data_IF_904709335298
#
_entry.id   IF_904709335298
#
_cell.length_a   1.000
_cell.length_b   1.000
_cell.length_c   1.000
_cell.angle_alpha   90.00
_cell.angle_beta   90.00
_cell.angle_gamma   90.00
#
_symmetry.space_group_name_H-M   'P 1'
#
loop_
_entity.id
_entity.type
_entity.pdbx_description
1 polymer ?
#
# COMPACT_ATOMS: atom_id res chain seq x y z
N UNK A 1 19.73 26.18 -10.22
CA UNK A 1 20.76 25.56 -9.46
C UNK A 1 20.75 25.84 -7.87
N UNK A 2 20.43 27.15 -7.24
CA UNK A 2 20.41 27.30 -6.31
C UNK A 2 18.90 26.63 -5.69
N UNK A 3 17.85 27.28 -6.32
CA UNK A 3 16.40 26.69 -6.55
C UNK A 3 16.58 25.22 -6.18
N UNK A 4 16.92 23.95 -7.24
CA UNK A 4 16.68 22.74 -7.60
C UNK A 4 17.32 22.29 -6.11
N UNK A 5 19.00 22.79 -5.32
CA UNK A 5 19.15 22.37 -4.05
C UNK A 5 18.72 22.71 -2.67
N UNK A 6 17.90 23.90 -2.88
CA UNK A 6 16.97 24.04 -1.85
C UNK A 6 15.50 23.12 -1.71
N UNK A 7 15.11 22.54 -3.22
CA UNK A 7 14.16 22.04 -2.87
C UNK A 7 14.70 20.61 -2.81
N UNK A 8 15.67 20.15 -2.93
CA UNK A 8 16.44 18.56 -2.61
C UNK A 8 16.12 19.17 -1.09
N UNK A 9 16.87 20.15 -0.43
CA UNK A 9 16.99 19.76 0.93
C UNK A 9 15.52 19.61 1.87
N UNK A 10 14.69 20.73 0.74
CA UNK A 10 13.29 20.39 1.79
C UNK A 10 12.65 19.29 1.85
N UNK A 11 13.07 18.39 1.04
CA UNK A 11 12.35 17.45 0.18
C UNK A 11 12.72 16.46 1.37
N UNK A 12 14.29 16.34 1.43
CA UNK A 12 15.19 15.46 2.87
C UNK A 12 14.27 15.91 4.02
N UNK A 13 14.34 17.04 4.86
CA UNK A 13 13.22 17.06 5.98
C UNK A 13 11.95 16.85 6.15
N UNK A 14 11.39 17.10 5.10
CA UNK A 14 10.53 16.38 4.76
C UNK A 14 9.61 14.74 4.48
N UNK A 15 11.13 14.08 4.29
CA UNK A 15 10.98 12.74 3.73
C UNK A 15 11.26 11.93 5.41
N UNK A 16 10.90 12.11 6.61
CA UNK A 16 11.43 11.68 7.62
C UNK A 16 11.08 9.86 7.50
N UNK A 17 10.38 9.25 6.98
CA UNK A 17 9.93 8.01 6.49
C UNK A 17 10.33 7.31 5.59
N UNK A 18 11.47 7.91 4.67
CA UNK A 18 11.96 7.37 3.44
C UNK A 18 10.79 6.90 2.25
N UNK A 19 9.20 7.86 2.63
CA UNK A 19 8.57 7.53 1.20
C UNK A 19 8.97 7.23 -0.11
N UNK A 20 10.41 7.91 -0.83
CA UNK A 20 10.74 8.34 -1.69
C UNK A 20 11.16 7.12 -2.11
N UNK A 21 11.36 5.91 -1.10
CA UNK A 21 11.97 4.79 -1.67
C UNK A 21 10.55 4.08 -2.32
N UNK A 22 9.43 4.16 -1.91
CA UNK A 22 8.14 3.49 -2.46
C UNK A 22 7.82 4.28 -4.00
N UNK A 23 7.88 5.81 -3.80
CA UNK A 23 7.80 6.82 -5.17
C UNK A 23 8.86 6.15 -6.05
N UNK A 24 10.05 5.50 -6.04
CA UNK A 24 10.92 5.50 -6.87
C UNK A 24 10.63 3.65 -7.24
N UNK A 25 10.38 2.85 -6.83
CA UNK A 25 9.60 1.63 -7.00
C UNK A 25 8.61 1.74 -7.86
N UNK A 26 7.78 2.52 -7.64
CA UNK A 26 6.20 2.70 -7.85
C UNK A 26 6.44 3.02 -9.53
N UNK A 27 7.70 4.02 -9.66
CA UNK A 27 7.21 4.80 -10.94
C UNK A 27 7.84 4.15 -12.16
N UNK A 28 8.88 2.80 -11.69
CA UNK A 28 9.14 2.15 -12.65
C UNK A 28 8.14 1.10 -13.70
N UNK A 29 7.15 1.22 -12.63
CA UNK A 29 6.11 -0.42 -13.29
C UNK A 29 4.95 0.06 -13.01
N UNK A 30 4.09 1.64 -12.72
CA UNK A 30 2.89 1.54 -12.02
C UNK A 30 2.25 1.49 -13.27
N UNK A 31 2.34 1.83 -14.38
CA UNK A 31 1.67 1.78 -16.22
C UNK A 31 1.59 0.40 -16.04
N UNK A 32 2.53 -0.82 -15.71
CA UNK A 32 2.10 -2.82 -15.53
C UNK A 32 1.34 -2.71 -14.59
N UNK A 33 1.35 -1.99 -13.41
CA UNK A 33 0.75 -2.51 -12.13
C UNK A 33 -1.13 -2.02 -12.77
N UNK A 34 -1.16 -0.89 -13.22
CA UNK A 34 -2.58 -0.48 -13.71
C UNK A 34 -3.14 -1.47 -14.73
N UNK A 35 -2.26 -1.70 -15.71
CA UNK A 35 -2.72 -2.76 -16.39
C UNK A 35 -2.85 -4.65 -16.03
N UNK A 36 -2.64 -4.37 -15.39
CA UNK A 36 -2.45 -6.19 -14.67
C UNK A 36 -3.76 -5.87 -13.73
N UNK A 37 -3.83 -4.78 -13.02
CA UNK A 37 -5.77 -4.77 -12.57
C UNK A 37 -6.47 -4.66 -13.32
N UNK A 38 -6.41 -3.50 -14.57
CA UNK A 38 -7.49 -3.77 -14.97
C UNK A 38 -7.86 -5.25 -16.07
N UNK A 39 -6.97 -5.58 -15.72
CA UNK A 39 -6.94 -7.27 -16.39
C UNK A 39 -7.96 -7.94 -16.21
N UNK A 40 -7.95 -7.99 -14.39
CA UNK A 40 -8.29 -8.65 -13.15
C UNK A 40 -7.01 -9.45 -12.77
N UNK A 41 -5.91 -9.55 -12.85
CA UNK A 41 -5.07 -10.60 -12.95
C UNK A 41 -3.42 -10.02 -12.64
N UNK A 42 -3.16 -9.59 -11.00
CA UNK A 42 -1.76 -9.47 -10.79
C UNK A 42 -0.56 -10.90 -11.80
N UNK A 43 0.43 -10.35 -12.55
CA UNK A 43 1.46 -11.25 -12.67
C UNK A 43 3.04 -10.58 -12.69
N UNK A 44 3.13 -9.40 -12.36
CA UNK A 44 4.21 -8.62 -11.78
C UNK A 44 4.60 -9.04 -10.04
N UNK A 45 5.83 -8.24 -9.74
CA UNK A 45 6.16 -8.87 -8.54
C UNK A 45 6.28 -7.15 -7.60
N UNK A 46 5.09 -6.82 -7.12
CA UNK A 46 4.98 -5.27 -7.14
C UNK A 46 4.18 -5.30 -5.72
N UNK A 47 3.47 -6.09 -5.19
CA UNK A 47 2.49 -5.95 -3.62
C UNK A 47 3.47 -4.98 -2.62
N UNK A 48 4.42 -5.22 -2.61
CA UNK A 48 5.20 -4.72 -1.39
C UNK A 48 5.35 -3.22 -0.99
N UNK A 49 5.18 -2.77 -2.67
CA UNK A 49 5.70 -1.30 -2.74
C UNK A 49 4.52 -0.63 -3.43
N UNK A 50 3.34 -1.53 -3.93
CA UNK A 50 1.72 -0.95 -4.02
C UNK A 50 0.95 -1.05 -2.97
N UNK A 51 0.74 -2.21 -2.50
CA UNK A 51 0.07 -2.25 -1.40
C UNK A 51 0.80 -2.47 0.09
N UNK A 52 1.15 -1.84 0.47
CA UNK A 52 2.20 -2.16 1.72
C UNK A 52 1.91 -2.25 2.71
N UNK A 53 2.76 -3.08 4.02
CA UNK A 53 2.00 -3.85 5.06
C UNK A 53 3.38 -3.58 6.04
N UNK A 54 1.76 -3.78 7.21
CA UNK A 54 3.07 -3.37 8.85
C UNK A 54 4.53 -4.04 9.10
N UNK A 55 5.34 -3.41 9.30
CA UNK A 55 6.80 -4.38 9.48
C UNK A 55 6.50 -5.71 10.85
N UNK A 56 7.07 -6.76 10.06
CA UNK A 56 7.46 -8.07 10.76
C UNK A 56 6.42 -8.91 10.24
N UNK A 57 5.42 -8.66 9.42
CA UNK A 57 4.61 -9.51 8.52
C UNK A 57 5.03 -10.20 7.71
N UNK A 58 6.25 -9.93 7.19
CA UNK A 58 6.75 -10.53 6.31
C UNK A 58 8.30 -10.49 6.08
N UNK A 59 9.17 -11.54 6.06
CA UNK A 59 10.39 -12.00 6.37
C UNK A 59 11.75 -12.23 5.05
N UNK A 60 11.34 -11.97 3.98
CA UNK A 60 12.06 -11.22 3.00
C UNK A 60 12.69 -9.96 3.03
N UNK A 61 14.02 -9.99 2.74
CA UNK A 61 14.56 -8.37 2.54
C UNK A 61 13.92 -7.26 1.59
N UNK A 62 13.06 -7.84 0.52
CA UNK A 62 12.20 -6.99 0.02
C UNK A 62 10.70 -6.35 0.82
N UNK A 63 10.40 -7.72 1.40
CA UNK A 63 9.79 -7.14 2.64
C UNK A 63 9.97 -6.29 3.53
N UNK A 64 10.90 -6.50 4.08
CA UNK A 64 11.60 -5.72 4.88
C UNK A 64 11.95 -4.24 4.78
N UNK A 65 12.18 -4.15 3.18
CA UNK A 65 13.09 -2.81 2.54
C UNK A 65 11.43 -1.55 2.70
N UNK A 66 10.06 -2.48 2.35
CA UNK A 66 9.42 -1.74 1.99
C UNK A 66 7.76 -2.11 3.40
N UNK A 67 8.43 -1.88 4.34
CA UNK A 67 7.53 -2.43 5.60
C UNK A 67 7.13 -0.75 6.09
N UNK A 68 6.19 -0.71 6.54
CA UNK A 68 5.41 1.05 7.15
C UNK A 68 5.82 0.21 8.60
N UNK A 69 6.65 0.73 9.33
CA UNK A 69 7.04 1.12 10.60
C UNK A 69 6.48 1.49 11.66
N UNK A 70 5.09 2.31 11.50
CA UNK A 70 4.32 3.13 12.71
C UNK A 70 3.20 3.69 12.08
N UNK A 71 2.20 3.84 13.27
CA UNK A 71 1.09 4.57 12.30
C UNK A 71 1.61 5.92 11.78
N UNK A 72 2.44 6.55 11.91
CA UNK A 72 2.54 7.99 11.60
C UNK A 72 3.31 7.70 10.01
N UNK A 73 3.80 6.79 9.79
CA UNK A 73 4.64 6.07 8.62
C UNK A 73 3.04 6.01 7.79
N UNK A 74 2.50 4.81 8.14
CA UNK A 74 1.16 4.95 7.14
C UNK A 74 0.52 5.68 7.19
N UNK A 75 0.18 6.68 8.05
CA UNK A 75 -0.64 7.93 7.48
C UNK A 75 0.22 9.28 6.86
N UNK A 76 0.97 9.19 6.80
CA UNK A 76 1.91 10.18 5.90
C UNK A 76 1.92 9.46 4.35
N UNK A 77 2.00 7.88 4.20
CA UNK A 77 1.95 7.45 3.54
C UNK A 77 0.61 7.89 2.23
N UNK A 78 -0.55 7.64 3.17
CA UNK A 78 -1.84 7.87 2.47
C UNK A 78 -1.74 9.34 2.24
N UNK A 79 -1.42 10.49 3.05
CA UNK A 79 -1.32 11.64 2.89
C UNK A 79 -0.39 12.66 1.82
N UNK A 80 0.64 11.15 1.22
CA UNK A 80 1.52 11.90 0.53
C UNK A 80 1.00 12.18 -1.18
N UNK A 81 1.29 13.14 -1.70
CA UNK A 81 0.58 13.91 -2.70
C UNK A 81 0.79 13.10 -4.20
N UNK A 82 1.94 11.93 -4.25
CA UNK A 82 2.30 10.90 -4.97
C UNK A 82 1.53 9.51 -4.64
N UNK A 83 1.86 8.90 -3.08
CA UNK A 83 1.59 7.39 -2.79
C UNK A 83 0.00 7.80 -2.71
N UNK A 84 -0.46 8.42 -2.18
CA UNK A 84 -2.10 8.50 -2.02
C UNK A 84 -2.66 8.04 -3.13
N UNK A 85 -2.58 9.19 -3.99
CA UNK A 85 -3.59 9.17 -5.27
C UNK A 85 -2.98 7.53 -5.96
N UNK A 86 -2.22 7.02 -6.19
CA UNK A 86 -1.64 5.92 -6.62
C UNK A 86 -2.09 4.35 -5.37
N UNK A 87 -2.42 4.73 -4.38
CA UNK A 87 -2.89 3.80 -3.46
C UNK A 87 -4.11 3.66 -3.88
N UNK A 88 -4.90 4.72 -3.93
CA UNK A 88 -6.36 5.02 -3.82
C UNK A 88 -6.73 4.47 -5.21
N UNK A 89 -6.18 4.82 -6.24
CA UNK A 89 -6.47 4.44 -7.85
C UNK A 89 -6.49 2.87 -7.90
N UNK A 90 -5.19 2.37 -7.11
CA UNK A 90 -5.31 0.87 -7.31
C UNK A 90 -6.12 0.18 -6.77
N UNK A 91 -6.47 0.91 -5.56
CA UNK A 91 -7.57 -0.12 -4.77
C UNK A 91 -8.80 0.17 -5.66
N UNK A 92 -9.04 1.24 -6.27
CA UNK A 92 -10.61 1.44 -6.89
C UNK A 92 -10.59 0.07 -7.47
N UNK A 93 -9.12 0.16 -8.65
CA UNK A 93 -9.29 -1.07 -9.73
C UNK A 93 -9.41 -2.30 -9.48
N UNK A 94 -8.99 -2.52 -8.14
CA UNK A 94 -9.24 -3.89 -7.30
C UNK A 94 -10.62 -4.04 -6.97
N UNK A 95 -11.21 -2.84 -6.28
CA UNK A 95 -12.52 -2.80 -5.84
C UNK A 95 -13.87 -3.07 -7.17
N UNK A 96 -13.12 -2.78 -8.14
CA UNK A 96 -13.99 -2.13 -9.61
C UNK A 96 -14.18 -3.90 -10.03
N UNK A 97 -13.20 -5.01 -9.78
CA UNK A 97 -13.33 -6.48 -10.43
C UNK A 97 -14.56 -6.63 -10.25
N UNK A 98 -15.08 -7.66 -11.11
CA UNK A 98 -16.58 -8.50 -10.66
C UNK A 98 -16.51 -9.79 -11.36
N UNK A 99 -17.11 -10.52 -10.60
CA UNK A 99 -16.86 -11.91 -10.72
C UNK A 99 -15.83 -12.58 -10.21
N UNK A 100 -14.60 -11.98 -9.72
CA UNK A 100 -13.59 -12.83 -9.09
C UNK A 100 -12.75 -12.83 -7.82
N UNK A 101 -12.65 -13.56 -7.16
CA UNK A 101 -12.01 -13.50 -5.83
C UNK A 101 -10.48 -12.65 -5.91
N UNK A 102 -10.72 -12.36 -4.66
CA UNK A 102 -9.10 -11.68 -4.24
C UNK A 102 -7.62 -12.97 -4.47
N UNK A 103 -8.11 -13.85 -4.19
CA UNK A 103 -6.99 -15.16 -4.80
C UNK A 103 -7.08 -14.87 -6.18
N UNK A 104 -8.02 -14.92 -6.91
CA UNK A 104 -7.44 -15.14 -8.59
C UNK A 104 -6.95 -13.98 -9.12
N UNK A 105 -7.30 -12.28 -8.73
CA UNK A 105 -6.57 -11.61 -8.95
C UNK A 105 -5.57 -11.26 -8.20
N UNK A 106 -4.92 -11.06 -6.87
CA UNK A 106 -3.56 -11.20 -7.00
C UNK A 106 -2.66 -12.46 -6.62
N UNK A 107 -3.09 -13.66 -6.57
CA UNK A 107 -2.41 -15.00 -6.06
C UNK A 107 -2.56 -15.50 -4.61
N UNK A 108 -1.42 -16.24 -4.50
CA UNK A 108 -1.46 -16.41 -2.93
C UNK A 108 0.22 -16.66 -2.78
N UNK A 109 0.89 -15.87 -1.61
CA UNK A 109 0.57 -14.96 -0.23
C UNK A 109 0.06 -13.41 -0.81
N UNK A 110 0.12 -13.38 -1.88
CA UNK A 110 -0.39 -11.65 -2.50
C UNK A 110 -2.09 -11.04 -1.74
N UNK A 111 -2.59 -12.26 -1.63
CA UNK A 111 -4.76 -11.97 -1.21
C UNK A 111 -3.80 -11.52 0.05
N UNK A 112 -3.12 -11.87 1.21
CA UNK A 112 -3.06 -12.02 2.60
C UNK A 112 -2.53 -10.41 2.39
N UNK A 113 -1.70 -10.75 1.76
CA UNK A 113 -1.28 -9.71 2.08
C UNK A 113 -1.38 -8.10 2.07
N UNK A 114 -2.57 -8.10 0.52
CA UNK A 114 -3.26 -7.13 0.46
C UNK A 114 -4.40 -6.40 1.48
N UNK A 115 -5.05 -7.89 2.24
CA UNK A 115 -5.84 -7.82 3.43
C UNK A 115 -4.90 -6.73 4.92
N UNK A 116 -3.36 -7.45 4.96
CA UNK A 116 -2.95 -6.15 5.85
C UNK A 116 -3.04 -4.79 5.96
N UNK A 117 -2.76 -5.17 4.45
CA UNK A 117 -2.44 -3.51 3.66
C UNK A 117 -3.40 -2.98 3.97
N UNK A 118 -4.50 -3.54 3.74
CA UNK A 118 -6.09 -2.59 3.83
C UNK A 118 -6.85 -2.64 5.37
N UNK A 119 -6.23 -3.25 6.28
CA UNK A 119 -6.21 -3.46 7.36
C UNK A 119 -5.38 -2.28 7.93
N UNK A 120 -4.28 -1.94 7.54
CA UNK A 120 -3.64 -0.93 7.98
C UNK A 120 -4.15 0.68 7.61
N UNK A 121 -4.33 1.00 6.50
CA UNK A 121 -4.84 2.16 5.88
C UNK A 121 -6.32 2.35 6.51
N UNK A 122 -7.19 1.34 7.06
CA UNK A 122 -8.25 1.40 6.83
C UNK A 122 -8.45 2.27 8.50
N UNK A 123 -7.26 1.65 9.57
CA UNK A 123 -7.21 2.24 11.01
C UNK A 123 -5.92 3.55 10.72
N UNK A 124 -5.74 4.04 9.82
CA UNK A 124 -4.99 5.32 10.07
C UNK A 124 -5.85 6.12 9.06
N UNK A 125 -6.33 6.06 8.20
CA UNK A 125 -7.60 6.62 7.47
C UNK A 125 -8.91 6.58 7.27
N UNK A 126 -9.61 6.85 9.06
CA UNK A 126 -10.98 5.81 9.50
C UNK A 126 -12.13 6.52 8.99
N UNK A 127 -11.93 7.65 7.99
CA UNK A 127 -12.94 8.82 7.10
C UNK A 127 -13.06 8.53 5.57
N UNK A 128 -11.97 7.34 4.89
CA UNK A 128 -12.13 7.38 3.53
C UNK A 128 -12.61 5.74 3.98
N UNK A 129 -13.79 5.64 3.14
CA UNK A 129 -14.10 4.55 3.00
C UNK A 129 -13.68 2.92 2.15
N UNK A 130 -12.39 3.54 1.07
CA UNK A 130 -12.36 2.58 -0.19
C UNK A 130 -11.91 1.49 0.64
N UNK A 131 -10.95 1.57 1.65
CA UNK A 131 -10.18 0.72 2.97
C UNK A 131 -10.71 -0.21 2.96
N UNK A 132 -12.01 -0.32 3.75
CA UNK A 132 -12.88 -0.76 4.38
C UNK A 132 -13.83 -1.48 3.22
N UNK A 133 -14.18 -0.87 2.17
CA UNK A 133 -14.74 -1.35 0.93
C UNK A 133 -14.23 -2.89 0.47
N UNK A 134 -12.72 -2.65 0.36
CA UNK A 134 -11.67 -3.71 -0.13
C UNK A 134 -12.06 -5.02 1.32
N UNK A 135 -11.94 -4.92 2.19
CA UNK A 135 -11.96 -5.50 3.35
C UNK A 135 -13.34 -6.43 3.12
N UNK A 136 -14.80 -5.49 2.98
CA UNK A 136 -15.76 -6.13 3.09
C UNK A 136 -16.60 -7.44 1.76
N UNK A 137 -15.71 -6.29 0.41
CA UNK A 137 -16.12 -7.31 -0.54
C UNK A 137 -15.12 -8.76 -0.75
N UNK A 138 -14.34 -8.05 -0.23
CA UNK A 138 -12.92 -9.57 -0.57
C UNK A 138 -12.90 -10.37 0.67
N UNK A 139 -13.21 -9.93 1.63
CA UNK A 139 -12.76 -10.82 3.33
C UNK A 139 -13.65 -10.89 4.36
N UNK A 140 -15.04 -10.55 3.62
CA UNK A 140 -16.23 -10.62 4.71
C UNK A 140 -16.50 -9.57 5.49
N UNK A 141 -15.68 -8.76 5.89
CA UNK A 141 -15.53 -7.76 6.93
C UNK A 141 -14.41 -8.27 7.79
N UNK A 142 -13.69 -8.84 7.93
CA UNK A 142 -12.77 -9.41 8.52
C UNK A 142 -11.07 -8.62 8.28
N UNK A 143 -10.66 -7.81 9.26
CA UNK A 143 -9.22 -7.55 9.38
C UNK A 143 -8.10 -8.59 9.82
N UNK A 144 -7.20 -7.87 9.03
CA UNK A 144 -6.43 -8.74 9.24
C UNK A 144 -5.64 -8.61 11.11
N UNK A 145 -6.10 -9.77 11.75
CA UNK A 145 -5.80 -9.57 13.35
C UNK A 145 -4.02 -9.01 13.43
N UNK A 146 -3.09 -10.07 13.09
CA UNK A 146 -1.32 -8.97 13.47
C UNK A 146 -1.61 -7.58 13.24
N UNK A 147 -1.85 -7.23 12.07
CA UNK A 147 -2.09 -6.13 11.68
C UNK A 147 -2.65 -4.95 12.84
N UNK A 148 -3.69 -5.20 13.62
CA UNK A 148 -4.38 -4.79 14.24
C UNK A 148 -3.91 -4.63 15.46
N UNK A 149 -3.02 -5.86 16.04
CA UNK A 149 -2.30 -6.22 17.37
C UNK A 149 -0.96 -5.49 17.22
N UNK A 150 -0.28 -4.87 16.06
CA UNK A 150 1.07 -4.10 15.59
C UNK A 150 0.60 -2.42 15.90
N UNK A 151 -0.75 -2.19 15.55
CA UNK A 151 -1.24 -1.15 15.89
C UNK A 151 -1.70 -1.02 17.60
N UNK A 152 -2.13 -1.78 18.08
CA UNK A 152 -2.12 -1.49 19.37
C UNK A 152 -0.92 -1.43 20.04
N UNK A 153 0.01 -1.53 19.89
CA UNK A 153 1.15 -1.97 20.02
C UNK A 153 2.63 -0.66 19.86
N UNK A 154 1.90 0.07 18.68
CA UNK A 154 2.47 1.23 18.67
C UNK A 154 1.82 2.70 18.90
#
# INVERSE_FOLDING_TARGET
MVVTRAWSRRMLVTDRHDLQRFVDAQSEMFDEVRSELRAGRKTGHWIWFIFPQFNGLGHSATARQFAISSREEAAAYAAHPILGPRLRECISLVNAIAGRGIRHILGTPDDLKFRSSMTLFAQVCPGDPIFTDAIGKYYGGEFDALTLDFLRSS
#
